data_IF_631244088550
#
_entry.id   IF_631244088550
#
_cell.length_a   1.000
_cell.length_b   1.000
_cell.length_c   1.000
_cell.angle_alpha   90.00
_cell.angle_beta   90.00
_cell.angle_gamma   90.00
#
_symmetry.space_group_name_H-M   'P 1'
#
loop_
_entity.id
_entity.type
_entity.pdbx_description
1 polymer ?
#
# COMPACT_ATOMS: atom_id res chain seq x y z
N UNK A 1 18.44 -7.75 0.62
CA UNK A 1 17.19 -7.80 -0.26
C UNK A 1 15.77 -7.12 0.76
N UNK A 2 15.34 -7.10 2.53
CA UNK A 2 14.97 -6.96 2.77
C UNK A 2 14.59 -4.88 2.89
N UNK A 3 15.66 -4.50 2.91
CA UNK A 3 15.45 -2.74 2.80
C UNK A 3 15.64 -2.58 1.36
N UNK A 4 15.31 -3.38 0.36
CA UNK A 4 14.19 -3.12 -0.70
C UNK A 4 13.20 -3.13 -0.76
N UNK A 5 12.95 -4.45 -0.38
CA UNK A 5 11.10 -4.24 0.14
C UNK A 5 10.52 -3.85 1.33
N UNK A 6 11.55 -3.11 2.12
CA UNK A 6 10.99 -1.86 3.18
C UNK A 6 10.81 -0.77 2.51
N UNK A 7 11.56 -0.43 1.40
CA UNK A 7 11.43 0.58 0.81
C UNK A 7 10.19 0.76 -0.57
N UNK A 8 10.13 -0.39 -1.03
CA UNK A 8 9.22 -0.77 -1.58
C UNK A 8 7.44 -1.02 -0.85
N UNK A 9 7.82 -1.16 0.16
CA UNK A 9 6.48 -1.09 1.11
C UNK A 9 6.31 0.45 1.30
N UNK A 10 7.07 1.07 1.86
CA UNK A 10 6.87 2.54 1.85
C UNK A 10 5.91 3.05 0.83
N UNK A 11 6.62 3.21 -0.45
CA UNK A 11 5.99 4.09 -1.48
C UNK A 11 4.88 3.43 -1.67
N UNK A 12 4.24 2.01 -1.67
CA UNK A 12 2.99 1.38 -1.50
C UNK A 12 1.88 2.06 -0.95
N UNK A 13 2.49 2.25 0.49
CA UNK A 13 2.00 2.77 1.15
C UNK A 13 1.54 4.38 1.26
N UNK A 14 2.52 5.11 0.87
CA UNK A 14 2.58 6.22 0.97
C UNK A 14 1.22 6.23 -1.05
N UNK A 15 1.43 5.55 -1.70
CA UNK A 15 0.31 5.79 -2.78
C UNK A 15 -0.92 5.22 -2.24
N UNK A 16 -1.01 4.16 -1.62
CA UNK A 16 -2.36 4.09 -0.85
C UNK A 16 -3.16 5.41 -0.18
N UNK A 17 -2.01 6.32 0.60
CA UNK A 17 -2.63 7.14 1.88
C UNK A 17 -2.90 8.25 0.67
N UNK A 18 -2.14 8.71 0.07
CA UNK A 18 -2.68 9.81 -1.29
C UNK A 18 -4.08 10.17 -1.67
N UNK A 19 -4.48 8.79 -1.97
CA UNK A 19 -5.71 8.35 -2.18
C UNK A 19 -7.17 8.63 -1.49
N UNK A 20 -6.66 8.59 -0.38
CA UNK A 20 -7.51 8.25 1.25
C UNK A 20 -7.49 9.88 1.39
N UNK A 21 -6.29 10.36 1.60
CA UNK A 21 -6.35 11.83 1.81
C UNK A 21 -6.65 12.92 0.97
N UNK A 22 -6.92 12.46 -0.38
CA UNK A 22 -7.01 13.17 -1.32
C UNK A 22 -9.00 12.83 -1.12
N UNK A 23 -9.65 11.80 -0.82
CA UNK A 23 -11.18 11.65 -0.75
C UNK A 23 -11.15 12.53 0.52
N UNK A 24 -10.53 12.42 1.84
CA UNK A 24 -11.07 12.77 2.86
C UNK A 24 -11.06 14.64 2.98
N UNK A 25 -9.96 15.07 2.12
CA UNK A 25 -9.92 16.25 1.80
C UNK A 25 -10.97 17.21 0.80
N UNK A 26 -11.94 16.01 0.18
CA UNK A 26 -12.59 16.68 -1.15
C UNK A 26 -13.97 16.30 0.05
N UNK A 27 -13.95 15.81 0.77
CA UNK A 27 -15.28 15.20 1.86
C UNK A 27 -16.28 13.92 0.84
N UNK A 28 -15.76 13.41 0.04
CA UNK A 28 -16.49 12.32 -0.61
C UNK A 28 -15.75 11.17 -0.28
N UNK A 29 -16.29 9.76 -1.11
CA UNK A 29 -15.75 8.60 -1.33
C UNK A 29 -14.87 8.62 -2.22
N UNK A 30 -13.82 8.02 -2.30
CA UNK A 30 -13.23 7.17 -3.52
C UNK A 30 -13.89 6.95 -4.62
N UNK A 31 -13.40 7.27 -5.95
CA UNK A 31 -14.60 6.71 -7.70
C UNK A 31 -14.17 5.47 -6.86
N UNK A 32 -14.92 4.69 -7.70
CA UNK A 32 -14.91 2.55 -7.88
C UNK A 32 -13.16 2.36 -8.39
N UNK A 33 -12.71 3.34 -9.63
CA UNK A 33 -11.56 3.29 -9.79
C UNK A 33 -9.87 3.56 -9.03
N UNK A 34 -10.45 4.24 -7.78
CA UNK A 34 -9.81 4.86 -6.77
C UNK A 34 -9.90 3.65 -5.21
N UNK A 35 -11.20 2.94 -5.39
CA UNK A 35 -10.95 1.86 -4.84
C UNK A 35 -10.83 1.37 -4.96
N UNK A 36 -10.41 0.90 -6.10
CA UNK A 36 -10.20 -0.56 -6.89
C UNK A 36 -8.38 -0.19 -6.03
N UNK A 37 -7.51 0.65 -7.02
CA UNK A 37 -6.47 0.89 -6.66
C UNK A 37 -5.66 1.08 -4.77
N UNK A 38 -6.48 1.13 -4.02
CA UNK A 38 -6.87 1.33 -3.10
C UNK A 38 -6.56 -0.43 -2.38
N UNK A 39 -7.37 -1.50 -2.99
CA UNK A 39 -7.64 -3.05 -2.15
C UNK A 39 -6.53 -3.83 -3.39
N UNK A 40 -5.75 -3.06 -4.22
CA UNK A 40 -4.78 -3.81 -4.99
C UNK A 40 -3.80 -3.71 -4.10
N UNK A 41 -3.54 -2.32 -3.56
CA UNK A 41 -2.53 -1.78 -2.63
C UNK A 41 -1.87 -2.46 -1.66
N UNK A 42 -3.58 -2.51 -1.41
CA UNK A 42 -3.33 -3.75 -0.14
C UNK A 42 -3.19 -5.13 0.19
N UNK A 43 -3.79 -5.61 -1.23
CA UNK A 43 -2.77 -6.85 -1.16
C UNK A 43 -1.60 -7.16 -1.67
N UNK A 44 -1.08 -6.10 -2.49
CA UNK A 44 0.56 -6.08 -2.74
C UNK A 44 1.34 -5.71 -1.19
N UNK A 45 0.43 -5.11 -0.92
CA UNK A 45 1.34 -4.65 0.73
C UNK A 45 1.31 -5.89 1.57
N UNK A 46 0.34 -6.58 1.15
CA UNK A 46 0.01 -7.52 2.22
C UNK A 46 1.62 -8.71 2.12
N UNK A 47 1.12 -8.99 0.62
CA UNK A 47 2.50 -9.41 0.33
C UNK A 47 3.53 -9.43 0.07
N UNK A 48 4.33 -8.23 0.25
CA UNK A 48 5.22 -7.83 0.41
C UNK A 48 5.70 -7.60 2.03
N UNK A 49 4.95 -7.18 2.75
CA UNK A 49 5.03 -7.50 3.98
C UNK A 49 5.64 -9.33 4.61
N UNK A 50 4.85 -10.27 3.32
CA UNK A 50 5.11 -11.69 3.65
C UNK A 50 6.36 -12.15 3.56
N UNK A 51 6.78 -11.23 2.75
CA UNK A 51 8.34 -11.82 1.83
C UNK A 51 9.57 -10.66 3.49
N UNK A 52 8.72 -9.87 3.56
CA UNK A 52 9.71 -9.22 4.54
C UNK A 52 10.03 -10.28 5.80
N UNK A 53 8.58 -10.96 6.44
CA UNK A 53 8.97 -11.61 7.27
C UNK A 53 9.41 -13.10 7.21
N UNK A 54 9.28 -13.43 5.54
CA UNK A 54 10.50 -14.72 5.62
C UNK A 54 11.70 -14.29 5.09
N UNK A 55 12.03 -13.23 4.48
CA UNK A 55 13.79 -13.10 5.32
C UNK A 55 14.41 -12.90 6.93
N UNK A 56 13.36 -12.60 7.37
CA UNK A 56 13.40 -12.43 8.79
C UNK A 56 13.65 -13.72 9.62
N UNK A 57 13.50 -14.85 8.93
CA UNK A 57 13.16 -15.57 9.94
C UNK A 57 14.70 -16.85 9.04
N UNK A 58 14.99 -16.68 7.77
CA UNK A 58 15.56 -16.73 7.11
C UNK A 58 17.06 -16.73 8.04
#
# INVERSE_FOLDING_TARGET
MTEKLNALRARLLAAQREILIAAANAGTIPSDNALRKIADLEVTIGAVETMIDDQRKG
#
